data_IF_614656807488
#
_entry.id   IF_614656807488
#
_cell.length_a   1.000
_cell.length_b   1.000
_cell.length_c   1.000
_cell.angle_alpha   90.00
_cell.angle_beta   90.00
_cell.angle_gamma   90.00
#
_symmetry.space_group_name_H-M   'P 1'
#
loop_
_entity.id
_entity.type
_entity.pdbx_description
1 polymer ?
#
# COMPACT_ATOMS: atom_id res chain seq x y z
N UNK A 1 56.83 27.27 -3.88
CA UNK A 1 55.26 27.33 -4.83
C UNK A 1 54.93 26.95 -5.56
N UNK A 2 53.95 26.06 -5.65
CA UNK A 2 53.57 25.35 -6.79
C UNK A 2 52.31 24.80 -6.81
N UNK A 3 51.89 23.44 -5.54
CA UNK A 3 51.27 22.74 -5.58
C UNK A 3 49.61 23.56 -4.93
N UNK A 4 49.63 24.50 -4.15
CA UNK A 4 48.59 24.79 -3.56
C UNK A 4 47.92 25.74 -4.59
N UNK A 5 48.21 26.25 -5.85
CA UNK A 5 47.84 26.87 -6.68
C UNK A 5 46.98 25.91 -7.74
N UNK A 6 47.93 24.96 -8.50
CA UNK A 6 46.87 24.10 -9.07
C UNK A 6 45.66 23.53 -8.40
N UNK A 7 45.58 23.19 -7.03
CA UNK A 7 44.44 22.73 -6.29
C UNK A 7 42.88 23.97 -6.41
N UNK A 8 43.91 24.87 -5.92
CA UNK A 8 42.39 25.97 -5.69
C UNK A 8 42.10 26.16 -7.61
N UNK A 9 42.46 25.97 -8.53
CA UNK A 9 42.43 26.12 -10.02
C UNK A 9 41.23 25.04 -10.46
N UNK A 10 41.48 23.90 -9.61
CA UNK A 10 40.94 22.64 -10.11
C UNK A 10 39.32 22.65 -9.50
N UNK A 11 39.73 22.89 -7.98
CA UNK A 11 38.70 23.41 -7.30
C UNK A 11 37.34 24.06 -7.94
N UNK A 12 37.84 25.47 -8.33
CA UNK A 12 36.94 26.48 -8.72
C UNK A 12 36.82 25.87 -10.11
N UNK A 13 37.36 25.54 -11.20
CA UNK A 13 37.50 24.89 -12.38
C UNK A 13 36.43 23.91 -12.12
N UNK A 14 35.61 22.92 -11.21
CA UNK A 14 34.79 22.12 -10.82
C UNK A 14 33.62 22.94 -10.40
N UNK A 15 33.70 23.48 -9.43
CA UNK A 15 32.67 24.42 -9.19
C UNK A 15 31.82 25.62 -10.12
N UNK A 16 33.01 26.28 -11.17
CA UNK A 16 32.13 26.74 -12.08
C UNK A 16 31.74 25.95 -13.33
N UNK A 17 32.19 24.65 -12.99
CA UNK A 17 31.45 23.60 -14.19
C UNK A 17 30.09 23.28 -13.53
N UNK A 18 30.12 22.82 -12.51
CA UNK A 18 28.71 22.65 -10.98
C UNK A 18 27.57 23.44 -11.48
N UNK A 19 28.18 24.77 -10.93
CA UNK A 19 26.94 25.78 -11.38
C UNK A 19 26.61 26.58 -12.67
N UNK A 20 27.08 26.54 -13.94
CA UNK A 20 27.09 26.55 -14.90
C UNK A 20 25.86 25.40 -15.35
N UNK A 21 25.39 23.94 -14.53
CA UNK A 21 24.73 22.81 -15.10
C UNK A 21 23.80 23.05 -14.35
N UNK A 22 24.32 23.58 -13.05
CA UNK A 22 23.01 24.10 -12.31
C UNK A 22 22.00 25.13 -13.15
N UNK A 23 22.37 25.96 -13.40
CA UNK A 23 21.82 27.54 -14.22
C UNK A 23 20.94 26.46 -15.52
N UNK A 24 21.84 25.81 -16.44
CA UNK A 24 21.11 25.10 -17.44
C UNK A 24 19.61 24.25 -17.03
N UNK A 25 19.98 23.58 -15.94
CA UNK A 25 18.87 22.65 -15.52
C UNK A 25 18.04 23.51 -15.05
N UNK A 26 17.87 24.61 -13.96
CA UNK A 26 17.04 25.43 -13.68
C UNK A 26 16.35 26.30 -14.68
N UNK A 27 16.57 26.57 -16.07
CA UNK A 27 16.31 27.46 -17.29
C UNK A 27 15.42 26.13 -18.01
N UNK A 28 15.47 24.91 -17.82
CA UNK A 28 14.79 24.13 -18.40
C UNK A 28 13.67 23.52 -17.64
N UNK A 29 13.85 23.36 -16.36
CA UNK A 29 12.61 23.43 -15.67
C UNK A 29 11.58 24.40 -14.97
N UNK A 30 12.78 25.23 -15.21
CA UNK A 30 11.70 27.10 -15.79
C UNK A 30 10.51 26.92 -16.84
N UNK A 31 11.08 25.76 -17.90
CA UNK A 31 10.23 26.54 -19.35
C UNK A 31 9.50 24.90 -19.06
N UNK A 32 9.41 24.30 -18.36
CA UNK A 32 8.22 23.19 -17.81
C UNK A 32 7.48 23.46 -17.27
N UNK A 33 7.56 24.52 -15.87
CA UNK A 33 6.59 24.98 -15.08
C UNK A 33 5.82 25.98 -15.89
N UNK A 34 6.25 26.30 -16.64
CA UNK A 34 5.59 27.71 -17.67
C UNK A 34 4.61 26.88 -18.27
N UNK A 35 5.08 25.80 -18.89
CA UNK A 35 4.07 25.23 -19.57
C UNK A 35 2.82 24.52 -18.88
N UNK A 36 2.79 24.15 -17.54
CA UNK A 36 2.25 23.87 -17.01
C UNK A 36 1.72 24.94 -16.07
N UNK A 37 1.85 26.00 -15.52
CA UNK A 37 1.19 27.09 -14.88
C UNK A 37 1.54 26.75 -13.66
N UNK A 38 2.82 26.21 -13.23
CA UNK A 38 3.39 25.65 -11.83
C UNK A 38 4.83 26.68 -11.53
N UNK A 39 4.68 27.94 -12.20
CA UNK A 39 6.17 28.54 -11.86
C UNK A 39 6.50 28.85 -10.58
N UNK A 40 5.17 29.08 -9.73
CA UNK A 40 5.20 29.08 -7.79
C UNK A 40 6.05 27.79 -7.23
N UNK A 41 6.25 26.74 -8.09
CA UNK A 41 7.09 25.80 -6.87
C UNK A 41 8.26 26.24 -6.77
N UNK A 42 9.26 27.05 -7.38
CA UNK A 42 10.35 27.89 -7.17
C UNK A 42 10.39 29.02 -6.54
N UNK A 43 9.19 29.33 -6.04
CA UNK A 43 9.44 30.91 -5.30
C UNK A 43 10.37 30.91 -3.98
N UNK A 44 10.45 29.58 -3.11
CA UNK A 44 11.64 29.45 -2.22
C UNK A 44 12.74 29.15 -2.69
N UNK A 45 13.24 28.84 -3.96
CA UNK A 45 14.50 28.58 -4.29
C UNK A 45 15.65 28.75 -3.86
N UNK A 46 15.67 30.28 -4.09
CA UNK A 46 16.77 31.19 -3.80
C UNK A 46 17.25 31.33 -2.26
N UNK A 47 15.99 31.03 -1.19
CA UNK A 47 16.23 30.78 -0.16
C UNK A 47 16.79 29.81 0.92
N UNK A 48 16.66 28.26 -0.23
CA UNK A 48 17.13 27.48 -0.04
C UNK A 48 18.83 26.91 -0.30
N UNK A 49 19.29 26.11 1.04
CA UNK A 49 20.86 26.12 0.56
C UNK A 49 20.79 25.06 -0.54
N UNK A 50 21.59 24.41 -1.05
CA UNK A 50 22.13 23.96 -2.05
C UNK A 50 21.74 22.86 -2.13
N UNK A 51 22.19 21.68 -1.04
CA UNK A 51 21.27 20.17 -0.66
C UNK A 51 19.71 20.46 -1.53
N UNK A 52 19.04 21.31 -0.82
CA UNK A 52 17.31 21.62 -1.17
C UNK A 52 17.36 22.22 -2.38
N UNK A 53 18.10 23.11 -2.52
CA UNK A 53 18.19 23.30 -3.73
C UNK A 53 17.63 22.50 -5.17
N UNK A 54 19.03 21.35 -4.90
CA UNK A 54 19.18 20.19 -5.79
C UNK A 54 18.09 19.15 -5.65
N UNK A 55 17.56 19.12 -4.43
CA UNK A 55 16.55 17.72 -3.82
C UNK A 55 15.07 18.67 -4.50
N UNK A 56 14.94 20.17 -4.34
CA UNK A 56 13.70 20.30 -5.20
C UNK A 56 13.63 20.33 -6.44
N UNK A 57 14.86 20.46 -7.12
CA UNK A 57 15.12 20.40 -8.83
C UNK A 57 15.09 18.78 -9.15
N UNK A 58 15.27 17.91 -8.16
CA UNK A 58 14.95 16.34 -8.55
C UNK A 58 13.75 16.28 -8.66
N UNK A 59 13.19 16.76 -7.40
CA UNK A 59 11.35 16.33 -7.18
C UNK A 59 10.67 17.14 -8.30
N UNK A 60 10.83 17.92 -9.04
CA UNK A 60 10.11 18.26 -10.30
C UNK A 60 10.15 17.32 -11.41
N UNK A 61 11.67 17.39 -11.59
CA UNK A 61 11.77 16.78 -12.79
C UNK A 61 11.22 15.71 -12.78
N UNK A 62 10.64 14.77 -11.72
CA UNK A 62 10.15 13.34 -11.73
C UNK A 62 8.49 13.52 -11.48
N UNK A 63 7.80 14.35 -11.18
CA UNK A 63 6.41 14.99 -11.55
C UNK A 63 6.33 14.87 -13.16
N UNK A 64 5.30 13.95 -13.27
CA UNK A 64 4.38 13.93 -14.47
C UNK A 64 3.28 14.78 -14.77
N UNK A 65 3.70 15.85 -14.78
CA UNK A 65 3.05 16.57 -14.96
C UNK A 65 1.46 17.05 -15.93
N UNK A 66 1.53 15.58 -16.60
CA UNK A 66 0.51 15.01 -17.82
C UNK A 66 -0.28 14.41 -17.03
N UNK A 67 0.10 13.51 -15.83
CA UNK A 67 -0.32 12.96 -14.75
C UNK A 67 -1.15 13.39 -14.04
N UNK A 68 -0.44 14.89 -13.68
CA UNK A 68 -1.60 15.81 -12.06
C UNK A 68 -2.23 16.44 -12.80
N UNK A 69 -2.06 17.04 -14.12
CA UNK A 69 -3.21 18.00 -14.79
C UNK A 69 -4.45 17.04 -15.27
N UNK A 70 -4.25 15.79 -15.07
CA UNK A 70 -5.45 15.13 -15.50
C UNK A 70 -5.72 14.57 -14.53
N UNK A 71 -5.40 14.25 -13.37
CA UNK A 71 -5.89 14.30 -12.03
C UNK A 71 -6.83 15.32 -11.32
N UNK A 72 -6.60 16.42 -11.84
CA UNK A 72 -7.11 17.45 -11.27
C UNK A 72 -8.55 17.73 -12.26
N UNK A 73 -8.60 17.78 -13.39
CA UNK A 73 -9.41 17.77 -14.05
C UNK A 73 -10.68 16.87 -13.97
N UNK A 74 -10.17 15.84 -13.26
CA UNK A 74 -11.16 14.73 -13.05
C UNK A 74 -11.84 15.26 -11.47
N UNK A 75 -10.52 15.44 -10.33
CA UNK A 75 -11.11 16.13 -9.75
C UNK A 75 -12.58 17.09 -9.72
N UNK A 76 -12.03 17.77 -10.47
CA UNK A 76 -12.87 19.30 -11.17
C UNK A 76 -14.58 18.62 -11.63
N UNK A 77 -14.64 17.39 -12.24
CA UNK A 77 -15.41 16.98 -12.87
C UNK A 77 -16.38 16.08 -11.73
N UNK A 78 -17.40 16.65 -11.30
CA UNK A 78 -18.68 16.08 -10.61
C UNK A 78 -19.09 14.66 -11.10
N UNK A 79 -18.90 13.08 -10.49
CA UNK A 79 -19.20 12.00 -11.24
C UNK A 79 -20.39 12.35 -11.76
N UNK A 80 -20.28 11.89 -12.91
CA UNK A 80 -21.71 11.54 -13.77
C UNK A 80 -21.74 10.54 -13.52
N UNK A 81 -23.00 10.31 -12.71
CA UNK A 81 -23.68 8.81 -12.28
C UNK A 81 -23.98 8.09 -13.46
N UNK A 82 -22.61 7.21 -13.48
CA UNK A 82 -22.67 6.11 -14.31
C UNK A 82 -23.22 4.43 -13.81
N UNK A 83 -24.63 4.70 -14.44
CA UNK A 83 -25.26 3.44 -13.61
C UNK A 83 -24.54 2.02 -13.99
N UNK A 84 -23.53 1.57 -13.30
CA UNK A 84 -22.13 0.39 -13.29
C UNK A 84 -23.35 -0.70 -12.67
N UNK A 85 -23.70 -1.36 -13.35
CA UNK A 85 -24.42 -2.44 -12.90
C UNK A 85 -23.48 -3.54 -11.45
N UNK A 86 -24.42 -3.15 -10.18
CA UNK A 86 -23.18 -3.98 -9.34
C UNK A 86 -24.28 -5.24 -8.76
N UNK A 87 -23.49 -6.42 -9.34
CA UNK A 87 -23.60 -7.67 -8.53
C UNK A 87 -22.74 -8.54 -8.04
N UNK A 88 -23.44 -9.49 -7.00
CA UNK A 88 -22.65 -10.25 -6.22
C UNK A 88 -21.36 -11.31 -6.81
N UNK A 89 -20.81 -11.47 -5.93
CA UNK A 89 -19.59 -12.18 -6.26
C UNK A 89 -19.63 -13.65 -5.72
N UNK A 90 -19.22 -14.55 -6.92
CA UNK A 90 -18.94 -15.98 -6.53
C UNK A 90 -17.99 -16.21 -5.00
N UNK A 91 -18.16 -16.89 -4.30
CA UNK A 91 -17.25 -17.29 -3.28
C UNK A 91 -17.16 -18.72 -2.69
N UNK A 92 -16.07 -19.49 -2.35
CA UNK A 92 -16.13 -20.73 -1.68
C UNK A 92 -15.72 -20.53 0.12
N UNK A 93 -16.85 -21.34 0.27
CA UNK A 93 -16.41 -21.42 1.82
C UNK A 93 -15.78 -22.29 2.24
N UNK A 94 -14.42 -21.90 3.13
CA UNK A 94 -13.15 -22.96 3.13
C UNK A 94 -14.05 -24.11 3.78
N UNK A 95 -14.90 -23.80 4.81
CA UNK A 95 -15.54 -25.08 6.09
C UNK A 95 -16.41 -25.86 5.02
N UNK A 96 -17.09 -25.21 3.98
CA UNK A 96 -18.32 -26.06 3.29
C UNK A 96 -17.38 -26.67 2.39
N UNK A 97 -16.06 -26.81 2.02
CA UNK A 97 -15.43 -27.68 1.00
C UNK A 97 -15.54 -28.92 0.58
N UNK A 98 -15.94 -29.75 2.15
CA UNK A 98 -15.23 -31.06 2.59
C UNK A 98 -14.53 -32.17 2.12
N UNK A 99 -14.43 -33.06 0.98
CA UNK A 99 -13.97 -33.55 0.38
C UNK A 99 -12.65 -32.41 -0.77
N UNK A 100 -12.94 -31.20 -1.28
CA UNK A 100 -12.17 -30.41 -1.56
C UNK A 100 -11.62 -30.07 -0.95
N UNK A 101 -11.41 -29.39 0.15
CA UNK A 101 -10.67 -29.16 0.83
C UNK A 101 -8.93 -29.84 1.12
N UNK A 102 -9.25 -31.02 1.34
CA UNK A 102 -7.96 -31.71 1.10
C UNK A 102 -6.99 -31.64 -0.62
N UNK A 103 -8.24 -31.84 -1.18
CA UNK A 103 -7.79 -31.39 -3.19
C UNK A 103 -7.13 -30.60 -3.19
N UNK A 104 -7.57 -28.91 -2.64
CA UNK A 104 -7.10 -27.75 -2.82
C UNK A 104 -5.71 -27.73 -1.78
N UNK A 105 -6.12 -28.28 -0.28
CA UNK A 105 -4.64 -28.04 0.36
C UNK A 105 -3.30 -28.88 -0.20
N UNK A 106 -3.51 -29.79 -1.20
CA UNK A 106 -2.61 -30.21 -1.43
C UNK A 106 -1.69 -29.73 -2.47
N UNK A 107 -2.63 -29.61 -3.63
CA UNK A 107 -2.24 -28.22 -4.53
C UNK A 107 -0.76 -27.22 -3.86
N UNK A 108 -1.88 -26.49 -2.83
CA UNK A 108 -0.97 -25.37 -2.63
C UNK A 108 -0.15 -25.89 -1.46
N UNK A 109 0.07 -27.17 -0.78
CA UNK A 109 1.22 -27.63 -0.04
C UNK A 109 2.31 -27.70 -1.22
N UNK A 110 2.43 -28.61 -1.69
CA UNK A 110 3.04 -28.84 -3.30
C UNK A 110 3.62 -27.35 -3.38
N UNK A 111 3.13 -26.61 -4.00
CA UNK A 111 3.80 -25.12 -4.73
C UNK A 111 4.37 -24.41 -3.27
N UNK A 112 3.62 -24.50 -2.49
CA UNK A 112 4.47 -23.45 -1.19
C UNK A 112 6.10 -24.42 -1.26
N UNK A 113 6.01 -26.01 -0.72
CA UNK A 113 7.08 -26.55 -0.75
C UNK A 113 7.91 -26.81 -1.67
N UNK A 114 7.80 -26.31 -2.70
CA UNK A 114 8.13 -25.57 -3.66
C UNK A 114 9.07 -24.10 -3.94
N UNK A 115 8.76 -23.28 -2.73
CA UNK A 115 9.39 -22.30 -3.00
C UNK A 115 8.34 -21.44 -3.50
N UNK A 116 7.46 -21.47 -4.24
CA UNK A 116 6.52 -20.91 -5.57
C UNK A 116 6.12 -19.44 -4.50
N UNK A 117 6.00 -19.18 -3.26
CA UNK A 117 4.99 -18.41 -2.47
C UNK A 117 6.18 -17.13 -1.98
N UNK A 118 6.20 -16.10 -1.69
CA UNK A 118 6.56 -14.99 -1.28
C UNK A 118 5.40 -13.92 -0.45
N UNK A 119 5.50 -13.50 1.10
CA UNK A 119 4.59 -12.58 1.38
C UNK A 119 5.23 -11.29 1.48
N UNK A 120 4.56 -10.37 1.10
CA UNK A 120 4.22 -9.17 0.85
C UNK A 120 3.66 -8.54 2.12
N UNK A 121 4.06 -7.64 3.03
CA UNK A 121 2.98 -6.55 3.91
C UNK A 121 3.75 -5.00 3.73
N UNK A 122 1.79 -4.66 3.42
CA UNK A 122 1.96 -3.16 3.33
C UNK A 122 2.29 -2.53 4.60
N UNK A 123 2.90 -1.44 5.31
CA UNK A 123 3.57 -0.97 6.28
C UNK A 123 3.93 0.45 6.14
N UNK A 124 3.50 0.88 5.20
CA UNK A 124 3.37 2.30 4.80
C UNK A 124 2.90 3.74 5.69
N UNK A 125 2.19 2.83 6.99
CA UNK A 125 1.56 3.65 7.83
C UNK A 125 2.08 3.67 8.97
N UNK A 126 1.84 5.35 9.77
CA UNK A 126 1.88 5.70 11.12
C UNK A 126 0.72 4.48 12.45
N UNK A 127 1.73 4.75 13.19
CA UNK A 127 0.97 4.42 14.60
C UNK A 127 -0.02 5.53 15.09
N UNK A 128 0.14 6.74 14.60
CA UNK A 128 -0.31 8.03 14.83
C UNK A 128 -1.92 8.04 15.93
N UNK A 129 -3.04 7.14 15.19
CA UNK A 129 -4.19 7.13 15.36
C UNK A 129 -4.57 5.84 17.05
N UNK A 130 -3.15 5.18 17.06
CA UNK A 130 -2.82 5.01 18.46
C UNK A 130 -2.19 5.38 19.18
N UNK A 131 -1.49 6.74 19.21
CA UNK A 131 -1.10 7.04 20.03
C UNK A 131 0.49 6.51 19.88
N UNK A 132 0.79 6.00 18.89
CA UNK A 132 2.21 5.46 19.01
C UNK A 132 3.14 6.36 17.82
N UNK A 133 4.10 6.70 18.30
CA UNK A 133 5.03 7.53 17.55
C UNK A 133 5.80 6.41 16.97
N UNK A 134 5.75 6.27 15.88
CA UNK A 134 6.71 5.48 14.67
C UNK A 134 5.46 4.61 13.78
N UNK A 135 6.34 3.36 12.90
CA UNK A 135 5.59 3.19 12.10
C UNK A 135 4.74 2.27 13.17
N UNK A 136 3.54 1.86 12.23
CA UNK A 136 2.63 1.30 12.45
C UNK A 136 3.13 -0.27 13.63
N UNK A 137 3.98 -1.04 12.51
CA UNK A 137 4.49 -2.37 12.49
C UNK A 137 5.27 -2.57 13.72
N UNK A 138 5.54 -1.51 15.05
CA UNK A 138 6.47 -1.72 15.65
C UNK A 138 5.68 -1.29 16.70
N UNK A 139 4.36 -1.42 16.73
CA UNK A 139 3.47 -1.39 18.09
C UNK A 139 2.86 -2.84 18.55
N UNK A 140 3.05 -2.21 19.69
CA UNK A 140 2.69 -3.26 20.81
C UNK A 140 1.10 -3.63 21.32
N UNK A 141 0.35 -4.80 20.73
CA UNK A 141 -0.89 -4.73 21.38
C UNK A 141 -1.27 -5.05 22.71
N UNK A 142 -0.10 -5.23 22.96
CA UNK A 142 0.16 -5.55 24.84
C UNK A 142 -0.61 -7.21 25.53
N UNK A 143 0.07 -8.03 24.21
CA UNK A 143 0.21 -9.60 24.95
C UNK A 143 1.37 -9.06 25.77
N UNK A 144 1.55 -10.40 26.77
CA UNK A 144 2.25 -10.76 28.07
C UNK A 144 3.92 -11.04 27.09
N UNK A 145 3.93 -11.42 25.70
CA UNK A 145 5.32 -11.15 24.91
C UNK A 145 6.06 -10.27 24.62
N UNK A 146 4.72 -9.05 24.51
CA UNK A 146 5.27 -7.75 23.97
C UNK A 146 5.76 -7.76 22.72
N UNK A 147 5.26 -8.54 21.88
CA UNK A 147 5.68 -8.85 20.42
C UNK A 147 5.05 -7.43 19.63
N UNK A 148 5.85 -6.60 18.99
CA UNK A 148 5.26 -5.82 17.99
C UNK A 148 4.25 -6.55 17.23
N UNK A 149 3.67 -5.78 16.27
CA UNK A 149 2.97 -6.62 14.64
C UNK A 149 3.88 -7.03 14.12
N UNK A 150 4.83 -6.70 13.40
CA UNK A 150 6.17 -7.32 12.72
C UNK A 150 6.49 -8.23 12.92
N UNK A 151 6.62 -8.82 14.51
CA UNK A 151 7.28 -9.89 15.15
C UNK A 151 5.89 -10.78 15.31
N UNK A 152 4.78 -10.66 15.06
CA UNK A 152 3.67 -11.18 15.45
C UNK A 152 3.23 -11.97 13.76
N UNK A 153 3.50 -11.28 12.66
CA UNK A 153 3.51 -11.89 11.66
C UNK A 153 4.66 -12.47 11.22
N UNK A 154 6.21 -12.14 11.18
CA UNK A 154 7.25 -12.93 11.42
C UNK A 154 7.02 -14.12 12.22
N UNK A 155 6.36 -14.53 13.27
CA UNK A 155 6.22 -15.29 13.70
C UNK A 155 5.30 -17.15 12.83
N UNK A 156 4.26 -15.94 12.69
CA UNK A 156 3.23 -16.67 11.85
C UNK A 156 4.20 -17.73 10.58
N UNK A 157 4.81 -16.69 9.48
CA UNK A 157 5.56 -16.90 8.77
C UNK A 157 7.06 -17.94 8.88
N UNK A 158 7.25 -17.88 9.60
CA UNK A 158 8.21 -18.36 10.27
C UNK A 158 7.98 -19.97 10.78
N UNK A 159 6.75 -20.16 11.44
CA UNK A 159 5.91 -21.24 11.40
C UNK A 159 5.66 -21.94 10.79
N UNK A 160 4.74 -21.54 9.90
CA UNK A 160 4.40 -22.26 8.28
C UNK A 160 5.56 -22.79 7.54
N UNK A 161 6.75 -21.88 7.21
CA UNK A 161 7.99 -21.97 7.14
C UNK A 161 8.52 -23.32 7.34
N UNK A 162 8.69 -23.70 8.12
CA UNK A 162 9.40 -24.67 9.68
C UNK A 162 8.36 -25.81 9.10
N UNK A 163 7.11 -25.60 8.62
CA UNK A 163 6.23 -26.48 8.57
C UNK A 163 6.09 -27.17 7.06
N UNK A 164 6.61 -26.71 6.28
CA UNK A 164 6.92 -26.92 4.95
C UNK A 164 7.92 -26.96 4.65
N UNK A 165 9.15 -26.84 5.54
CA UNK A 165 10.34 -27.25 5.33
C UNK A 165 11.31 -26.20 4.49
N UNK A 166 10.54 -24.94 4.35
CA UNK A 166 10.80 -24.08 3.77
C UNK A 166 10.98 -22.38 4.60
N UNK A 167 12.02 -21.63 3.69
CA UNK A 167 11.86 -19.97 3.97
C UNK A 167 10.78 -19.24 3.13
N UNK A 168 9.83 -18.79 3.63
CA UNK A 168 8.74 -18.20 2.92
C UNK A 168 9.62 -16.44 3.04
N UNK A 169 10.08 -15.81 1.90
CA UNK A 169 10.78 -14.62 1.23
C UNK A 169 9.89 -13.73 1.35
N UNK A 170 10.15 -13.02 2.61
CA UNK A 170 8.84 -11.58 3.22
C UNK A 170 9.40 -10.32 2.32
N UNK A 171 8.69 -9.28 1.77
CA UNK A 171 9.47 -7.87 1.37
C UNK A 171 7.85 -7.14 1.80
N UNK A 172 8.78 -6.30 2.67
CA UNK A 172 7.97 -5.13 2.97
C UNK A 172 8.26 -3.99 2.78
N UNK A 173 6.92 -3.16 2.68
CA UNK A 173 6.61 -2.09 1.82
C UNK A 173 6.52 -1.12 2.93
N UNK A 174 6.74 -0.36 2.90
CA UNK A 174 7.14 1.05 3.18
C UNK A 174 6.93 2.29 2.75
N UNK A 175 6.85 3.21 3.64
CA UNK A 175 6.44 4.96 2.67
C UNK A 175 7.56 5.63 3.29
N UNK A 176 7.83 6.61 2.34
CA UNK A 176 9.16 7.23 2.56
C UNK A 176 9.43 7.67 4.16
N UNK A 177 8.26 8.49 4.75
CA UNK A 177 8.56 8.65 5.92
C UNK A 177 8.74 7.60 7.19
N UNK A 178 8.43 6.40 7.02
CA UNK A 178 8.69 5.65 8.12
C UNK A 178 9.57 4.80 7.36
N UNK A 179 10.06 4.34 5.98
CA UNK A 179 11.40 3.36 5.93
C UNK A 179 12.55 3.71 7.05
N UNK A 180 13.13 4.24 7.08
CA UNK A 180 14.22 4.25 7.84
C UNK A 180 13.97 3.59 9.46
N UNK A 181 13.12 4.39 9.93
CA UNK A 181 12.41 3.78 11.52
C UNK A 181 12.60 2.03 11.13
N UNK A 182 11.48 2.32 10.41
CA UNK A 182 11.46 0.61 9.92
C UNK A 182 12.81 -0.59 10.01
N UNK A 183 13.19 0.02 9.15
CA UNK A 183 14.97 -0.82 8.82
C UNK A 183 15.54 -0.77 9.88
N UNK A 184 15.73 0.53 10.78
CA UNK A 184 16.19 0.37 12.06
C UNK A 184 15.87 -0.71 13.27
N UNK A 185 14.50 -0.71 13.57
CA UNK A 185 13.78 -1.37 13.93
C UNK A 185 13.92 -2.95 13.92
N UNK A 186 14.09 -3.12 12.53
CA UNK A 186 14.23 -4.76 12.41
C UNK A 186 15.88 -4.83 12.49
N UNK A 187 16.92 -3.89 11.74
CA UNK A 187 18.20 -4.52 12.70
C UNK A 187 18.18 -4.42 13.58
N UNK A 188 17.78 -3.46 14.89
CA UNK A 188 17.69 -3.87 16.32
C UNK A 188 17.09 -4.88 16.56
N UNK A 189 16.29 -5.67 16.36
CA UNK A 189 16.05 -7.01 16.12
C UNK A 189 16.42 -8.20 15.08
N UNK A 190 17.53 -7.83 14.87
CA UNK A 190 18.51 -8.46 14.13
C UNK A 190 17.29 -9.34 13.07
N UNK A 191 16.70 -8.56 12.77
CA UNK A 191 15.89 -9.15 11.46
C UNK A 191 14.52 -10.16 11.96
N UNK A 192 14.58 -10.60 13.29
CA UNK A 192 14.16 -11.75 13.19
C UNK A 192 14.27 -12.62 12.86
N UNK A 193 15.75 -12.73 12.97
CA UNK A 193 15.85 -14.08 12.40
C UNK A 193 16.25 -14.32 10.37
N UNK A 194 15.65 -13.53 9.96
CA UNK A 194 15.31 -13.22 8.52
C UNK A 194 17.10 -12.62 7.93
N UNK A 195 16.93 -13.07 6.91
CA UNK A 195 18.59 -12.78 6.14
C UNK A 195 18.13 -11.35 5.02
N UNK A 196 18.35 -10.02 5.73
CA UNK A 196 18.56 -8.51 4.45
C UNK A 196 18.84 -9.03 3.63
N UNK A 197 17.82 -8.66 2.23
CA UNK A 197 18.64 -8.43 0.62
C UNK A 197 18.88 -10.50 0.43
N UNK A 198 18.55 -11.20 1.01
CA UNK A 198 18.13 -12.48 0.74
C UNK A 198 16.93 -13.10 0.74
N UNK A 199 16.30 -13.14 2.04
CA UNK A 199 15.15 -13.32 1.94
C UNK A 199 13.71 -12.34 2.74
N UNK A 200 14.32 -11.26 3.21
CA UNK A 200 14.33 -9.59 3.95
C UNK A 200 14.27 -8.86 3.14
N UNK A 201 13.17 -8.15 1.97
CA UNK A 201 13.44 -6.94 2.03
C UNK A 201 12.62 -6.04 1.88
N UNK A 202 13.28 -4.67 1.52
CA UNK A 202 12.04 -3.32 1.76
C UNK A 202 12.33 -3.00 0.57
N UNK A 203 10.98 -2.56 0.75
CA UNK A 203 10.88 -1.17 -0.62
C UNK A 203 10.05 0.04 -0.50
N UNK A 204 9.85 0.69 -0.68
CA UNK A 204 8.92 2.04 -0.45
C UNK A 204 7.82 2.71 -1.93
N UNK A 205 6.73 2.73 -0.53
CA UNK A 205 5.39 3.39 -1.84
C UNK A 205 6.01 4.15 -2.19
N UNK A 206 5.07 4.33 -3.75
CA UNK A 206 5.21 5.68 -4.55
C UNK A 206 4.90 7.35 -3.73
N UNK A 207 5.02 8.15 -4.58
CA UNK A 207 3.86 9.41 -3.97
C UNK A 207 3.95 10.19 -4.78
N UNK A 208 2.36 10.92 -4.94
CA UNK A 208 2.02 12.16 -5.76
C UNK A 208 2.23 13.75 -5.11
N UNK A 209 2.81 14.83 -5.50
CA UNK A 209 2.08 15.74 -5.15
C UNK A 209 0.71 16.22 -5.15
N UNK A 210 0.45 16.67 -3.81
CA UNK A 210 -0.81 17.26 -3.77
C UNK A 210 -0.86 18.66 -4.16
N UNK A 211 -2.24 19.03 -4.22
CA UNK A 211 -2.44 20.34 -5.10
C UNK A 211 -3.78 20.64 -4.54
N UNK A 212 -4.02 22.20 -4.52
CA UNK A 212 -5.18 22.85 -3.94
C UNK A 212 -6.57 22.95 -5.21
N UNK A 213 -7.08 23.71 -4.76
CA UNK A 213 -8.47 23.92 -5.54
C UNK A 213 -8.85 24.46 -6.64
N UNK A 214 -6.94 25.14 -7.37
CA UNK A 214 -6.91 25.95 -8.27
C UNK A 214 -6.18 25.14 -9.15
N UNK A 215 -5.49 23.86 -8.50
CA UNK A 215 -4.60 22.82 -9.76
C UNK A 215 -3.48 22.89 -9.17
N UNK A 216 -2.91 24.07 -8.63
CA UNK A 216 -1.51 24.40 -7.82
C UNK A 216 -1.26 23.03 -7.00
N UNK A 217 0.60 22.54 -7.91
CA UNK A 217 0.93 21.79 -6.80
C UNK A 217 1.44 22.27 -5.50
N UNK A 218 1.27 22.16 -4.37
CA UNK A 218 1.62 22.98 -2.90
C UNK A 218 3.46 22.50 -2.91
N UNK A 219 3.73 23.48 -1.96
CA UNK A 219 5.30 23.00 -1.40
C UNK A 219 4.87 23.42 -0.25
N UNK A 220 5.79 21.98 0.60
CA UNK A 220 6.10 21.97 1.92
C UNK A 220 6.61 23.17 2.54
N UNK A 221 6.61 23.25 3.94
CA UNK A 221 7.25 24.05 5.17
C UNK A 221 8.83 23.80 5.13
N UNK A 222 9.08 22.60 3.99
CA UNK A 222 10.67 22.97 4.19
C UNK A 222 11.13 23.21 2.74
N UNK A 223 9.95 23.79 2.00
CA UNK A 223 10.37 24.77 0.37
C UNK A 223 10.18 23.24 -0.25
N UNK A 224 10.10 22.25 -0.24
CA UNK A 224 10.16 21.29 -1.38
C UNK A 224 8.51 20.85 -1.61
N UNK A 225 8.26 20.04 -2.72
CA UNK A 225 7.25 19.34 -3.68
C UNK A 225 6.53 18.74 -2.03
N UNK A 226 5.25 19.20 -1.94
CA UNK A 226 4.12 18.38 -1.03
C UNK A 226 4.06 17.18 -1.45
N UNK A 227 4.37 15.90 -0.88
CA UNK A 227 4.30 14.98 -1.58
C UNK A 227 3.48 14.32 -0.41
N UNK A 228 2.69 13.27 -0.93
CA UNK A 228 2.04 12.38 -0.04
C UNK A 228 1.73 10.97 -0.81
N UNK A 229 1.87 9.93 0.16
CA UNK A 229 1.91 8.57 -0.18
C UNK A 229 0.38 8.12 -1.41
N UNK A 230 0.84 7.65 -2.57
CA UNK A 230 0.36 7.58 -3.67
C UNK A 230 -0.76 6.48 -3.49
N UNK A 231 -1.76 5.97 -2.19
CA UNK A 231 -2.49 5.00 -1.88
C UNK A 231 -1.85 3.41 -1.74
N UNK A 232 -2.94 2.89 -1.18
CA UNK A 232 -2.11 1.50 -0.98
C UNK A 232 -2.19 0.66 -2.28
N UNK A 233 -2.76 0.65 -3.61
CA UNK A 233 -2.73 0.52 -4.77
C UNK A 233 -1.55 0.01 -5.79
N UNK A 234 -0.78 1.66 -5.35
CA UNK A 234 1.11 1.99 -5.52
C UNK A 234 1.72 0.68 -5.06
N UNK A 235 1.29 -0.22 -4.66
CA UNK A 235 1.79 -1.41 -4.09
C UNK A 235 2.73 -1.81 -6.07
N UNK A 236 1.62 -2.49 -6.44
CA UNK A 236 2.12 -2.72 -8.13
C UNK A 236 2.90 -2.38 -8.41
N UNK A 237 2.69 -1.22 -9.13
CA UNK A 237 4.16 -0.12 -9.34
C UNK A 237 5.33 -0.26 -8.49
N UNK A 238 5.36 -0.23 -7.43
CA UNK A 238 6.43 0.16 -6.43
C UNK A 238 6.96 -0.99 -6.50
N UNK A 239 6.79 -2.57 -6.55
CA UNK A 239 7.19 -3.82 -6.89
C UNK A 239 7.81 -3.91 -8.02
N UNK A 240 7.11 -2.73 -9.04
CA UNK A 240 7.80 -3.44 -10.38
C UNK A 240 9.21 -2.45 -10.67
N UNK A 241 8.66 -1.17 -9.93
CA UNK A 241 9.98 -0.19 -9.79
C UNK A 241 11.23 -0.21 -9.23
N UNK A 242 10.83 -1.07 -8.01
CA UNK A 242 12.05 -1.73 -6.85
C UNK A 242 13.10 -2.25 -7.55
N UNK A 243 12.39 -3.35 -8.46
CA UNK A 243 12.82 -4.72 -8.89
C UNK A 243 12.66 -5.79 -7.83
N UNK A 244 11.37 -5.82 -7.51
CA UNK A 244 11.21 -6.26 -6.59
C UNK A 244 10.35 -8.18 -6.86
N UNK A 245 9.58 -7.72 -8.31
CA UNK A 245 8.77 -8.80 -9.05
C UNK A 245 9.90 -9.42 -9.99
N UNK A 246 11.32 -9.02 -10.30
CA UNK A 246 12.54 -9.52 -10.96
C UNK A 246 12.92 -10.16 -9.90
N UNK A 247 13.54 -9.66 -8.60
CA UNK A 247 14.01 -10.87 -7.57
C UNK A 247 13.24 -11.86 -6.94
N UNK A 248 11.57 -11.44 -7.13
CA UNK A 248 10.77 -12.75 -6.74
C UNK A 248 11.11 -13.72 -7.69
N UNK A 249 10.80 -13.63 -8.89
CA UNK A 249 11.58 -14.86 -10.05
C UNK A 249 12.78 -15.45 -9.90
N UNK A 250 13.37 -14.35 -9.83
CA UNK A 250 15.06 -15.14 -9.65
C UNK A 250 15.03 -15.84 -8.76
N UNK A 251 14.15 -15.58 -7.73
CA UNK A 251 13.83 -17.02 -6.72
C UNK A 251 12.99 -17.73 -6.70
N UNK A 252 12.37 -17.93 -8.23
CA UNK A 252 11.81 -19.14 -8.47
C UNK A 252 10.21 -18.66 -7.58
N UNK A 253 9.59 -17.61 -7.34
CA UNK A 253 8.51 -17.56 -6.62
C UNK A 253 7.69 -17.20 -7.86
N UNK A 254 6.11 -18.02 -7.72
CA UNK A 254 5.43 -17.76 -8.30
C UNK A 254 3.93 -16.68 -8.20
N UNK A 255 4.00 -17.18 -7.08
CA UNK A 255 2.82 -16.25 -5.74
C UNK A 255 3.17 -15.45 -5.30
N UNK A 256 2.28 -14.40 -4.84
CA UNK A 256 2.54 -13.38 -3.52
C UNK A 256 1.40 -12.68 -3.00
N UNK A 257 1.31 -13.60 -1.52
CA UNK A 257 0.57 -12.21 -1.04
C UNK A 257 0.55 -11.52 -0.21
N UNK A 258 -0.44 -10.32 -0.57
CA UNK A 258 -0.11 -9.28 -0.16
C UNK A 258 -1.02 -8.72 1.32
N UNK A 259 -0.61 -8.29 2.04
CA UNK A 259 -1.56 -8.16 3.06
C UNK A 259 -1.41 -6.87 3.78
N UNK A 260 -1.49 -6.13 4.97
CA UNK A 260 -1.56 -5.40 5.78
C UNK A 260 -0.93 -5.24 7.22
N UNK A 261 -0.09 -4.54 7.33
CA UNK A 261 0.46 -4.80 9.00
C UNK A 261 -0.24 -4.47 9.85
N UNK A 262 -1.54 -4.48 9.78
CA UNK A 262 -2.78 -4.14 11.17
C UNK A 262 -2.91 -5.18 10.99
N UNK A 263 -3.60 -6.45 10.85
CA UNK A 263 -4.41 -7.48 11.21
C UNK A 263 -3.15 -8.74 11.19
N UNK A 264 -3.21 -8.78 12.91
CA UNK A 264 -2.69 -9.56 14.26
C UNK A 264 -2.66 -10.96 13.84
N UNK A 265 -3.89 -11.32 12.94
CA UNK A 265 -4.24 -12.70 13.06
C UNK A 265 -4.20 -13.03 11.24
N UNK A 266 -4.03 -12.08 10.05
CA UNK A 266 -3.59 -12.32 8.85
C UNK A 266 -2.66 -13.68 9.05
N UNK A 267 -2.51 -14.55 8.29
CA UNK A 267 -2.63 -16.13 7.38
C UNK A 267 -2.04 -15.87 5.87
N UNK A 268 -0.56 -15.22 6.07
CA UNK A 268 -0.30 -15.17 4.91
C UNK A 268 0.15 -16.57 3.97
N UNK A 269 0.40 -17.75 4.85
CA UNK A 269 0.58 -19.32 3.90
C UNK A 269 -0.55 -20.04 4.22
N UNK A 270 -1.47 -19.92 3.03
CA UNK A 270 -2.58 -20.76 2.86
C UNK A 270 -2.83 -21.39 1.76
N UNK A 271 -2.39 -22.93 2.29
CA UNK A 271 -2.33 -23.81 0.86
C UNK A 271 -3.68 -24.23 0.58
N UNK A 272 -5.17 -23.81 1.09
CA UNK A 272 -6.20 -23.71 0.64
C UNK A 272 -6.34 -22.49 -0.28
N UNK A 273 -5.80 -21.89 -0.54
CA UNK A 273 -6.68 -20.26 -0.98
C UNK A 273 -5.25 -20.40 -2.18
N UNK A 274 -3.91 -21.18 -2.01
CA UNK A 274 -3.15 -21.02 -3.55
C UNK A 274 -3.89 -22.14 -4.33
N UNK A 275 -4.17 -23.22 -3.69
CA UNK A 275 -4.68 -24.19 -4.25
C UNK A 275 -5.65 -24.27 -5.03
N UNK A 276 -6.79 -23.45 -4.49
CA UNK A 276 -8.14 -22.78 -5.58
C UNK A 276 -7.94 -22.23 -6.38
N UNK A 277 -6.57 -20.88 -6.28
CA UNK A 277 -6.08 -20.19 -7.69
C UNK A 277 -5.16 -21.01 -8.35
N UNK A 278 -4.53 -21.86 -7.69
CA UNK A 278 -3.58 -23.29 -9.29
C UNK A 278 -4.85 -23.82 -10.08
N UNK A 279 -5.99 -24.69 -9.11
CA UNK A 279 -6.59 -25.43 -9.50
C UNK A 279 -7.57 -24.39 -10.80
N UNK A 280 -8.67 -23.48 -10.10
CA UNK A 280 -9.23 -22.65 -11.14
C UNK A 280 -8.72 -21.97 -11.98
N UNK A 281 -7.27 -21.83 -12.31
CA UNK A 281 -6.08 -20.87 -13.58
C UNK A 281 -6.61 -19.76 -13.40
N UNK A 282 -6.65 -19.29 -11.92
CA UNK A 282 -7.25 -17.54 -11.51
C UNK A 282 -5.78 -17.27 -11.75
N UNK A 283 -5.13 -15.92 -11.57
CA UNK A 283 -4.39 -15.12 -11.06
C UNK A 283 -4.18 -13.95 -9.82
N UNK A 284 -5.19 -14.30 -9.62
CA UNK A 284 -5.77 -13.38 -8.22
C UNK A 284 -6.91 -14.40 -7.30
N UNK A 285 -6.74 -14.57 -5.94
CA UNK A 285 -7.45 -15.30 -5.11
C UNK A 285 -7.53 -14.17 -4.06
N UNK A 286 -8.60 -13.88 -3.15
CA UNK A 286 -8.71 -13.44 -2.22
C UNK A 286 -9.34 -13.91 -1.16
N UNK A 287 -9.01 -13.57 0.22
CA UNK A 287 -9.96 -14.03 1.53
C UNK A 287 -10.51 -13.34 1.32
N UNK A 288 -11.76 -13.30 2.33
CA UNK A 288 -13.15 -12.69 2.35
C UNK A 288 -13.09 -12.80 4.56
N UNK A 289 -14.49 -12.51 4.45
CA UNK A 289 -15.10 -12.79 6.18
C UNK A 289 -16.95 -12.13 5.78
N UNK A 290 -17.64 -12.91 6.35
CA UNK A 290 -18.75 -12.31 5.85
C UNK A 290 -18.74 -10.79 7.30
N UNK A 291 -19.42 -9.78 6.57
CA UNK A 291 -20.04 -8.75 7.12
C UNK A 291 -20.31 -8.92 8.75
N UNK A 292 -20.46 -7.86 10.03
CA UNK A 292 -20.73 -8.50 11.21
C UNK A 292 -21.96 -7.68 10.79
N UNK A 293 -22.36 -6.87 10.51
CA UNK A 293 -23.83 -6.73 10.17
C UNK A 293 -24.11 -5.92 8.79
N UNK A 294 -25.69 -5.88 8.07
CA UNK A 294 -25.51 -4.63 6.89
C UNK A 294 -24.66 -3.72 6.72
N UNK A 295 -24.52 -2.76 7.60
CA UNK A 295 -24.37 -1.67 7.83
C UNK A 295 -22.80 -1.31 8.09
N UNK A 296 -21.84 -2.25 8.16
CA UNK A 296 -20.48 -2.34 8.45
C UNK A 296 -19.87 -1.63 7.77
N UNK A 297 -18.54 -0.46 8.16
CA UNK A 297 -18.14 0.20 6.86
C UNK A 297 -17.12 -0.64 6.60
N UNK A 298 -17.10 -1.56 5.88
CA UNK A 298 -16.29 -2.44 4.97
C UNK A 298 -16.22 -2.30 3.38
N UNK A 299 -15.30 -2.30 2.59
CA UNK A 299 -15.85 -2.55 1.26
C UNK A 299 -15.65 -3.73 0.84
N UNK A 300 -17.02 -4.35 -0.13
CA UNK A 300 -17.07 -5.71 -0.23
C UNK A 300 -17.01 -6.27 -1.98
N UNK A 301 -16.20 -7.50 -1.66
CA UNK A 301 -16.01 -7.64 -3.45
C UNK A 301 -17.84 -7.99 -3.77
N UNK A 302 -17.41 -7.25 -5.14
CA UNK A 302 -18.54 -7.35 -6.07
C UNK A 302 -18.01 -7.91 -7.85
N UNK A 303 -19.15 -7.79 -8.55
CA UNK A 303 -18.90 -8.12 -9.67
C UNK A 303 -19.18 -6.63 -10.28
N UNK A 304 -18.40 -5.87 -10.88
CA UNK A 304 -19.14 -4.44 -11.44
C UNK A 304 -18.93 -4.57 -13.07
N UNK A 305 -20.25 -4.27 -13.84
CA UNK A 305 -20.14 -4.67 -15.28
C UNK A 305 -19.71 -5.92 -15.59
N UNK A 306 -19.64 -7.05 -14.87
CA UNK A 306 -19.31 -8.40 -15.00
C UNK A 306 -17.83 -8.62 -14.20
N UNK A 307 -16.70 -7.94 -14.06
CA UNK A 307 -15.35 -8.27 -13.60
C UNK A 307 -15.59 -8.06 -12.16
N UNK A 308 -14.74 -8.98 -11.33
CA UNK A 308 -14.43 -8.65 -10.08
C UNK A 308 -13.91 -7.07 -9.65
N UNK A 309 -14.74 -6.72 -8.66
CA UNK A 309 -14.73 -5.42 -7.87
C UNK A 309 -14.50 -5.39 -6.70
N UNK A 310 -14.00 -4.17 -5.50
CA UNK A 310 -14.73 -4.00 -4.00
C UNK A 310 -15.99 -2.77 -4.37
N UNK A 311 -17.18 -3.20 -3.77
CA UNK A 311 -17.89 -1.59 -3.87
C UNK A 311 -17.27 -0.98 -2.18
N UNK A 312 -17.55 0.03 -2.15
CA UNK A 312 -17.01 0.64 -0.84
C UNK A 312 -18.13 1.07 -0.32
N UNK A 313 -18.34 1.21 1.29
CA UNK A 313 -19.04 1.46 2.18
C UNK A 313 -20.38 2.39 2.01
N UNK A 314 -19.19 3.59 1.16
CA UNK A 314 -19.84 4.81 1.12
C UNK A 314 -20.39 4.90 -0.77
N UNK A 315 -20.22 3.76 -1.43
CA UNK A 315 -20.87 3.61 -2.41
C UNK A 315 -22.40 2.36 -2.28
N UNK A 316 -22.29 1.71 -1.44
CA UNK A 316 -23.56 0.82 -1.51
C UNK A 316 -24.73 0.91 -0.64
N UNK A 317 -25.77 1.38 -1.41
CA UNK A 317 -27.15 1.44 -0.94
C UNK A 317 -28.26 0.97 -0.21
N UNK A 318 -28.71 1.46 0.42
CA UNK A 318 -29.56 0.44 1.88
C UNK A 318 -30.01 -0.73 1.12
N UNK A 319 -30.36 -0.53 -0.01
CA UNK A 319 -31.06 -1.69 -0.84
C UNK A 319 -29.79 -2.55 -0.91
N UNK A 320 -28.62 -2.67 -1.40
CA UNK A 320 -27.68 -3.41 -1.35
C UNK A 320 -27.27 -3.61 -0.17
N UNK A 321 -27.11 -3.41 0.75
CA UNK A 321 -26.97 -3.30 2.43
C UNK A 321 -27.58 -4.57 3.14
N UNK A 322 -28.71 -4.45 2.67
CA UNK A 322 -29.90 -5.52 3.48
C UNK A 322 -30.21 -6.70 2.52
N UNK A 323 -29.77 -6.49 1.16
CA UNK A 323 -29.86 -7.43 0.10
C UNK A 323 -29.48 -8.76 1.03
N UNK A 324 -30.51 -9.98 1.01
CA UNK A 324 -29.93 -11.33 1.61
C UNK A 324 -30.90 -12.66 0.20
N UNK A 325 -29.89 -13.41 0.17
CA UNK A 325 -30.75 -14.85 -0.35
C UNK A 325 -31.67 -15.59 0.02
N UNK A 326 -32.23 -16.84 -0.90
CA UNK A 326 -32.90 -17.51 0.22
C UNK A 326 -32.62 -17.86 1.50
N UNK A 327 -31.81 -17.81 1.67
CA UNK A 327 -31.21 -18.51 3.04
C UNK A 327 -30.64 -17.53 4.33
N UNK A 328 -31.61 -15.83 3.75
CA UNK A 328 -31.06 -15.26 4.64
C UNK A 328 -29.76 -14.49 4.85
N UNK A 329 -28.84 -14.69 4.09
CA UNK A 329 -27.12 -14.84 4.24
C UNK A 329 -27.42 -13.09 3.35
N UNK A 330 -26.75 -12.28 3.61
CA UNK A 330 -26.36 -11.14 2.87
C UNK A 330 -25.75 -11.47 1.56
N UNK A 331 -26.24 -11.07 0.74
CA UNK A 331 -25.79 -11.15 -1.11
C UNK A 331 -24.49 -9.88 -0.71
N UNK A 332 -24.59 -9.09 -0.70
CA UNK A 332 -22.91 -8.58 -0.35
C UNK A 332 -22.29 -8.56 0.83
N UNK A 333 -22.20 -9.69 1.28
CA UNK A 333 -21.40 -10.07 2.78
C UNK A 333 -19.77 -10.14 2.70
N UNK A 334 -19.36 -10.57 1.89
CA UNK A 334 -17.93 -11.02 1.50
C UNK A 334 -17.09 -9.59 1.61
N UNK A 335 -16.62 -9.35 2.99
CA UNK A 335 -15.87 -7.69 3.00
C UNK A 335 -14.21 -8.31 3.05
N UNK A 336 -13.88 -7.35 2.24
CA UNK A 336 -12.47 -7.41 1.90
C UNK A 336 -11.50 -6.87 2.41
N UNK A 337 -10.63 -7.95 3.41
CA UNK A 337 -10.07 -7.29 4.65
C UNK A 337 -8.38 -7.47 4.17
N UNK A 338 -8.08 -6.96 3.03
CA UNK A 338 -6.79 -7.15 2.50
C UNK A 338 -6.24 -8.59 2.74
N UNK A 339 -6.42 -9.45 2.21
CA UNK A 339 -5.90 -10.79 2.24
C UNK A 339 -5.62 -11.27 0.88
N UNK A 340 -4.91 -10.66 0.11
CA UNK A 340 -4.90 -11.13 -1.44
C UNK A 340 -3.85 -11.74 -1.68
N UNK A 341 -3.70 -12.93 -2.79
CA UNK A 341 -2.95 -13.52 -3.60
C UNK A 341 -2.77 -13.32 -4.81
N UNK A 342 -1.56 -12.95 -5.24
CA UNK A 342 -1.47 -12.56 -6.91
C UNK A 342 -0.51 -13.82 -7.29
N UNK A 343 -0.64 -13.61 -8.69
CA UNK A 343 0.74 -14.33 -9.54
C UNK A 343 1.92 -13.47 -9.73
N UNK A 344 2.75 -13.79 -9.83
CA UNK A 344 4.09 -12.42 -10.10
C UNK A 344 3.45 -11.49 -11.40
N UNK A 345 3.18 -12.76 -12.50
CA UNK A 345 3.05 -11.71 -13.66
C UNK A 345 1.74 -11.55 -14.01
N UNK A 346 0.61 -11.26 -12.67
CA UNK A 346 -0.13 -10.54 -12.74
C UNK A 346 0.08 -9.26 -12.17
N UNK A 347 0.41 -9.14 -11.31
CA UNK A 347 1.31 -7.87 -10.42
C UNK A 347 2.64 -7.39 -11.16
N UNK A 348 3.03 -7.82 -11.86
CA UNK A 348 4.17 -7.09 -13.50
C UNK A 348 3.20 -6.14 -14.27
N UNK A 349 2.53 -7.23 -14.45
CA UNK A 349 0.98 -6.46 -15.86
C UNK A 349 0.39 -5.77 -15.26
N UNK A 350 -0.22 -5.38 -13.97
CA UNK A 350 -0.91 -4.04 -13.16
C UNK A 350 -0.18 -3.26 -12.89
N UNK A 351 1.36 -3.48 -12.22
CA UNK A 351 2.23 -2.79 -12.05
C UNK A 351 2.96 -1.51 -13.14
N UNK A 352 2.69 -1.99 -14.58
CA UNK A 352 3.40 -1.16 -15.70
C UNK A 352 1.75 -0.61 -16.09
N UNK A 353 1.14 -0.74 -15.85
CA UNK A 353 -0.54 0.11 -16.04
C UNK A 353 -0.62 1.11 -14.69
N UNK A 354 -0.52 2.57 -14.74
CA UNK A 354 -1.08 2.89 -13.84
C UNK A 354 -2.49 2.33 -13.61
N UNK A 355 -3.14 2.20 -12.29
CA UNK A 355 -4.51 2.03 -11.48
C UNK A 355 -5.32 3.73 -11.68
N UNK A 356 -6.68 3.49 -11.37
CA UNK A 356 -7.47 4.64 -11.50
C UNK A 356 -7.17 5.55 -10.04
N UNK A 357 -7.04 6.60 -10.03
CA UNK A 357 -6.67 7.06 -8.67
C UNK A 357 -8.06 7.87 -8.30
N UNK A 358 -8.06 7.80 -7.07
CA UNK A 358 -9.05 8.31 -6.59
C UNK A 358 -9.33 9.86 -5.44
N UNK A 359 -9.49 10.32 -5.35
CA UNK A 359 -9.48 11.93 -4.60
C UNK A 359 -9.97 12.01 -3.29
N UNK A 360 -8.74 12.18 -2.73
CA UNK A 360 -9.53 12.73 -1.35
C UNK A 360 -9.00 14.62 -0.79
N UNK A 361 -9.91 14.37 -0.32
CA UNK A 361 -10.06 15.88 -0.05
C UNK A 361 -9.16 16.37 1.60
N UNK A 362 -8.35 16.79 1.65
CA UNK A 362 -7.44 16.84 3.10
C UNK A 362 -7.11 18.69 3.69
N UNK A 363 -6.87 18.33 4.74
CA UNK A 363 -6.27 19.56 5.08
C UNK A 363 -4.83 19.40 5.10
N UNK A 364 -3.90 20.35 4.00
CA UNK A 364 -2.65 20.04 4.04
C UNK A 364 -2.11 21.77 4.49
N UNK A 365 -0.94 21.79 5.66
CA UNK A 365 -0.09 23.14 5.43
C UNK A 365 1.04 23.29 4.13
N UNK A 366 0.95 24.32 3.96
CA UNK A 366 1.96 24.69 2.79
C UNK A 366 2.23 26.37 2.54
N UNK A 367 2.94 26.40 2.21
CA UNK A 367 3.49 27.51 1.28
C UNK A 367 3.18 28.77 0.23
N UNK A 368 2.36 29.56 0.24
CA UNK A 368 1.44 30.13 -0.65
C UNK A 368 2.54 30.67 -1.49
N UNK A 369 2.04 31.48 -2.72
CA UNK A 369 2.66 31.85 -3.87
C UNK A 369 3.27 32.86 -3.48
N UNK A 370 2.98 33.76 -2.55
CA UNK A 370 3.61 34.77 -1.95
C UNK A 370 4.43 34.48 -0.73
N UNK A 371 5.06 33.31 -0.71
CA UNK A 371 5.66 32.75 0.43
C UNK A 371 5.34 32.66 1.79
N UNK A 372 4.45 33.01 2.14
CA UNK A 372 3.50 32.44 3.47
C UNK A 372 3.30 31.13 4.03
N UNK A 373 3.24 30.93 5.18
CA UNK A 373 2.92 29.60 5.66
C UNK A 373 1.60 29.58 5.74
N UNK A 374 0.25 28.38 4.92
CA UNK A 374 -0.69 28.24 5.21
C UNK A 374 -1.28 27.45 6.01
N UNK A 375 -1.80 27.69 7.32
CA UNK A 375 -2.40 26.49 8.17
C UNK A 375 -3.81 26.51 8.39
N UNK A 376 -4.38 24.92 7.48
CA UNK A 376 -5.80 25.02 7.39
C UNK A 376 -6.53 24.58 8.15
N UNK A 377 -7.95 25.46 8.75
CA UNK A 377 -9.23 25.09 9.68
C UNK A 377 -9.57 24.19 8.81
N UNK A 378 -10.01 23.67 7.42
CA UNK A 378 -11.00 22.94 7.02
C UNK A 378 -9.99 22.03 5.89
N UNK A 379 -10.26 21.16 5.30
CA UNK A 379 -9.83 20.42 3.51
C UNK A 379 -9.51 21.75 2.80
N UNK A 380 -8.64 21.79 2.25
CA UNK A 380 -8.27 22.58 1.19
C UNK A 380 -7.28 22.15 0.09
N UNK A 381 -6.95 20.62 0.09
CA UNK A 381 -6.29 20.05 -0.98
C UNK A 381 -6.09 18.99 -1.02
N UNK A 382 -6.03 18.72 -2.74
CA UNK A 382 -6.29 17.16 -3.06
C UNK A 382 -5.26 16.02 -3.17
N UNK A 383 -5.87 15.27 -2.56
CA UNK A 383 -4.93 13.83 -2.42
C UNK A 383 -5.37 13.33 -3.47
N UNK A 384 -4.20 12.26 -4.22
CA UNK A 384 -4.55 11.23 -5.17
C UNK A 384 -4.12 9.87 -4.60
N UNK A 385 -5.08 9.12 -4.39
CA UNK A 385 -4.89 7.49 -4.46
C UNK A 385 -5.32 6.60 -5.19
N UNK A 386 -4.70 5.34 -5.02
CA UNK A 386 -4.99 4.53 -6.00
C UNK A 386 -5.29 3.24 -4.73
N UNK A 387 -6.03 2.49 -5.32
CA UNK A 387 -6.61 1.36 -4.41
C UNK A 387 -6.37 -0.12 -4.50
N UNK A 388 -5.81 -0.77 -3.95
CA UNK A 388 -5.19 -2.18 -4.14
C UNK A 388 -6.25 -3.46 -5.14
N UNK A 389 -7.72 -2.69 -4.83
CA UNK A 389 -8.44 -3.69 -4.92
C UNK A 389 -8.55 -3.28 -6.48
N UNK A 390 -8.83 -1.74 -7.19
CA UNK A 390 -9.07 -1.44 -8.21
C UNK A 390 -8.12 -2.47 -9.45
N UNK A 391 -7.17 -2.97 -8.83
CA UNK A 391 -6.74 -4.05 -9.88
C UNK A 391 -7.38 -5.16 -10.05
N UNK A 392 -8.60 -5.32 -9.52
CA UNK A 392 -9.22 -6.79 -9.42
C UNK A 392 -10.18 -6.15 -11.04
N UNK A 393 -10.32 -5.09 -11.34
CA UNK A 393 -11.10 -4.62 -12.34
C UNK A 393 -10.30 -5.23 -13.80
N UNK A 394 -9.35 -5.44 -13.71
CA UNK A 394 -8.17 -5.67 -14.47
C UNK A 394 -7.85 -7.58 -14.79
N UNK A 395 -8.62 -7.86 -14.30
CA UNK A 395 -8.58 -9.22 -14.39
C UNK A 395 -10.30 -10.24 -14.62
N UNK A 396 -10.03 -10.70 -15.92
CA UNK A 396 -11.81 -11.39 -16.04
C UNK A 396 -12.31 -12.40 -14.58
N UNK A 397 -11.87 -13.07 -14.75
CA UNK A 397 -11.66 -14.01 -13.20
C UNK A 397 -10.69 -14.04 -11.62
N UNK A 398 -11.45 -13.72 -11.18
CA UNK A 398 -11.15 -14.44 -9.34
C UNK A 398 -11.48 -15.31 -8.63
N UNK A 399 -10.93 -15.88 -7.86
CA UNK A 399 -11.62 -16.71 -6.52
C UNK A 399 -11.75 -15.92 -5.22
N UNK A 400 -12.72 -16.66 -4.75
CA UNK A 400 -12.78 -15.46 -3.22
C UNK A 400 -12.76 -16.52 -2.32
N UNK A 401 -12.12 -16.79 -1.08
CA UNK A 401 -12.23 -17.54 -0.79
C UNK A 401 -12.57 -16.78 1.22
N UNK A 402 -13.78 -17.35 1.23
CA UNK A 402 -14.51 -16.98 3.00
C UNK A 402 -14.03 -18.14 3.93
N UNK A 403 -13.26 -17.43 5.00
CA UNK A 403 -12.61 -17.89 6.14
C UNK A 403 -13.68 -17.32 7.44
N UNK A 404 -13.20 -17.78 8.51
CA UNK A 404 -13.99 -17.08 9.66
C UNK A 404 -13.00 -16.03 9.86
N UNK A 405 -13.86 -14.95 10.48
CA UNK A 405 -13.38 -13.28 11.05
C UNK A 405 -12.51 -14.09 12.51
N UNK A 406 -12.74 -14.52 13.41
CA UNK A 406 -12.14 -15.17 14.59
C UNK A 406 -10.83 -15.97 14.61
N UNK A 407 -10.59 -16.55 13.32
CA UNK A 407 -9.38 -17.04 13.37
C UNK A 407 -8.26 -16.08 12.19
N UNK A 408 -8.89 -15.23 11.54
CA UNK A 408 -7.84 -14.71 10.27
C UNK A 408 -8.02 -12.90 10.13
N UNK A 409 -9.04 -12.60 11.03
CA UNK A 409 -9.19 -11.02 11.16
C UNK A 409 -9.04 -10.54 12.52
N UNK A 410 -8.24 -9.80 12.68
CA UNK A 410 -8.02 -9.42 14.10
C UNK A 410 -7.41 -8.10 13.86
N UNK A 411 -8.03 -6.75 12.97
CA UNK A 411 -7.17 -5.92 12.42
C UNK A 411 -6.93 -4.42 13.96
N UNK A 412 -5.80 -3.45 13.78
CA UNK A 412 -5.53 -2.67 14.85
C UNK A 412 -5.80 -1.40 13.84
N UNK A 413 -6.38 -0.78 14.05
CA UNK A 413 -7.02 0.87 13.29
C UNK A 413 -7.16 1.81 14.09
N UNK A 414 -7.96 1.26 15.31
CA UNK A 414 -8.12 2.63 15.79
C UNK A 414 -7.16 2.53 17.42
N UNK A 415 -7.89 3.83 18.02
CA UNK A 415 -7.61 4.02 18.91
C UNK A 415 -8.80 3.15 20.50
N UNK A 416 -8.07 2.59 21.65
CA UNK A 416 -9.12 1.84 22.22
C UNK A 416 -10.23 2.39 22.62
N UNK A 417 -9.96 3.70 22.31
CA UNK A 417 -11.56 4.83 22.54
C UNK A 417 -12.98 4.44 22.44
N UNK A 418 -12.44 4.11 20.72
CA UNK A 418 -13.14 3.37 19.37
C UNK A 418 -14.15 1.90 20.06
N UNK A 419 -13.40 1.06 20.92
CA UNK A 419 -14.30 -0.18 20.98
C UNK A 419 -14.45 -1.16 19.77
N UNK A 420 -13.91 -0.75 18.55
CA UNK A 420 -13.69 -1.64 17.44
C UNK A 420 -12.38 -1.34 16.62
N UNK A 421 -11.60 -2.45 16.10
CA UNK A 421 -10.35 -2.51 15.22
C UNK A 421 -9.96 -2.00 15.86
N UNK A 422 -9.14 -2.06 17.31
CA UNK A 422 -8.85 -1.50 18.07
C UNK A 422 -7.72 -2.68 18.78
N UNK A 423 -6.23 -2.41 19.25
CA UNK A 423 -5.80 -3.05 20.52
C UNK A 423 -6.45 -4.12 21.10
N UNK A 424 -6.93 -3.52 21.92
CA UNK A 424 -8.07 -4.06 22.77
C UNK A 424 -8.48 -4.82 22.01
N UNK A 425 -9.37 -4.82 21.26
CA UNK A 425 -10.30 -6.31 20.53
C UNK A 425 -9.45 -7.04 19.89
N UNK A 426 -8.12 -6.16 19.12
CA UNK A 426 -7.24 -7.33 18.39
C UNK A 426 -6.24 -8.38 19.36
N UNK A 427 -6.13 -7.81 20.42
CA UNK A 427 -5.43 -8.78 21.65
C UNK A 427 -6.58 -9.25 22.20
N UNK A 428 -7.88 -9.51 22.33
CA UNK A 428 -8.42 -10.37 22.75
C UNK A 428 -8.76 -11.67 21.52
N UNK A 429 -9.17 -11.11 20.69
CA UNK A 429 -9.09 -12.32 19.38
C UNK A 429 -7.92 -12.94 19.44
N UNK A 430 -6.95 -12.29 19.51
CA UNK A 430 -5.69 -13.28 19.17
C UNK A 430 -5.20 -14.29 20.15
N UNK A 431 -5.95 -13.51 21.94
CA UNK A 431 -4.94 -14.62 23.38
C UNK A 431 -6.16 -15.70 22.74
N UNK A 432 -7.71 -15.51 22.16
CA UNK A 432 -8.33 -16.41 22.11
C UNK A 432 -8.11 -17.53 20.99
N UNK A 433 -8.14 -16.97 20.03
CA UNK A 433 -7.21 -17.74 18.60
C UNK A 433 -6.74 -18.79 19.46
N UNK A 434 -5.31 -18.22 19.51
CA UNK A 434 -3.64 -19.20 20.15
C UNK A 434 -4.08 -19.69 21.85
N UNK A 435 -5.63 -19.72 21.93
CA UNK A 435 -6.11 -20.06 23.40
C UNK A 435 -4.59 -19.43 24.55
N UNK A 436 -4.27 -18.44 25.04
CA UNK A 436 -3.79 -17.53 25.45
C UNK A 436 -4.60 -17.48 26.72
N UNK A 437 -3.83 -17.34 27.84
CA UNK A 437 -4.57 -16.98 29.02
C UNK A 437 -4.93 -15.14 29.72
#
# INVERSE_FOLDING_TARGET
RGLGDVYKRQVIHIGRKGVFFMDIRLEEIKAILKKYGQEHLLIQYEKLDDTHKQKLLDEIENIDFELMDSLYKSAEKEEKNNKDEITPIDYLDKYKLKDEYKYYENIGKKAIKEGKLAAVTMAGGQGTRLGHNGPKGTYDIGLDSHKSLFELLCDGLKEEGKKYGVTIPWFIMTSKENNQATVDFFEKNKYFGYQKNKNLFFFVQGELPMMDTEGKILIGEDGLVKLAADGHGGIYESLVKSGMTKKMKEMGVEWIFIGGVDNCLVKMVDPVLMGVAIDQKVTVACKSVVKANPHEKVGVFCKRNGRPNVVEYTEITEEMAEATDENGELLYGESHILCNLFSVDAVERIGENPLPYHVAYKKATYIDKDGNLVIPDSPNAYKFEAFLFDAFGEVDEMAVLRVKREEEFAPVKNADSAGVDCPKTARELYKKFYHLD
#
